data_IF_593841170845
#
_entry.id   IF_593841170845
#
_cell.length_a   1.000
_cell.length_b   1.000
_cell.length_c   1.000
_cell.angle_alpha   90.00
_cell.angle_beta   90.00
_cell.angle_gamma   90.00
#
_symmetry.space_group_name_H-M   'P 1'
#
loop_
_entity.id
_entity.type
_entity.pdbx_description
1 polymer ?
#
# COMPACT_ATOMS: atom_id res chain seq x y z
N UNK A 1 25.34 -3.34 -9.70
CA UNK A 1 24.98 -5.05 -9.29
C UNK A 1 25.21 -5.34 -7.68
N UNK A 2 25.71 -4.18 -6.85
CA UNK A 2 26.86 -5.10 -5.52
C UNK A 2 25.28 -4.80 -4.58
N UNK A 3 23.89 -3.68 -4.70
CA UNK A 3 22.66 -4.07 -3.95
C UNK A 3 22.34 -5.49 -3.75
N UNK A 4 21.84 -6.17 -5.03
CA UNK A 4 21.75 -7.50 -5.47
C UNK A 4 22.58 -8.63 -4.92
N UNK A 5 24.12 -8.49 -4.36
CA UNK A 5 24.77 -9.47 -4.69
C UNK A 5 24.58 -10.26 -3.41
N UNK A 6 24.65 -11.66 -3.31
CA UNK A 6 24.63 -12.65 -2.12
C UNK A 6 24.91 -11.99 -0.70
N UNK A 7 24.05 -12.14 0.34
CA UNK A 7 24.14 -11.44 1.71
C UNK A 7 25.14 -12.64 2.23
N UNK A 8 26.44 -11.91 3.13
CA UNK A 8 27.59 -12.32 3.62
C UNK A 8 26.92 -12.47 5.48
N UNK A 9 27.49 -13.88 6.13
CA UNK A 9 27.49 -14.23 7.27
C UNK A 9 26.88 -13.04 8.34
N UNK A 10 27.86 -12.28 8.39
CA UNK A 10 27.42 -10.92 9.54
C UNK A 10 26.04 -10.09 9.24
N UNK A 11 25.97 -9.70 7.58
CA UNK A 11 24.50 -9.51 7.07
C UNK A 11 23.52 -10.08 7.36
N UNK A 12 23.49 -11.12 7.47
CA UNK A 12 22.44 -12.04 7.68
C UNK A 12 21.96 -12.31 8.95
N UNK A 13 22.91 -12.05 9.86
CA UNK A 13 22.91 -11.93 11.45
C UNK A 13 22.24 -10.91 11.90
N UNK A 14 22.65 -9.58 11.08
CA UNK A 14 21.98 -8.19 11.40
C UNK A 14 20.72 -7.77 10.42
N UNK A 15 20.23 -8.80 9.65
CA UNK A 15 18.84 -8.54 8.87
C UNK A 15 18.37 -9.82 10.17
N UNK A 16 18.60 -10.33 10.71
CA UNK A 16 17.97 -11.87 11.95
C UNK A 16 17.53 -10.89 13.11
N UNK A 17 18.46 -9.88 13.26
CA UNK A 17 18.41 -8.81 14.79
C UNK A 17 17.15 -8.18 14.48
N UNK A 18 17.47 -6.84 12.94
CA UNK A 18 16.05 -6.13 12.86
C UNK A 18 15.43 -6.83 12.13
N UNK A 19 15.14 -8.03 11.86
CA UNK A 19 13.17 -8.70 11.60
C UNK A 19 12.77 -8.92 13.43
N UNK A 20 13.87 -9.00 14.60
CA UNK A 20 13.11 -9.13 15.65
C UNK A 20 12.52 -8.12 16.22
N UNK A 21 13.01 -6.70 16.03
CA UNK A 21 12.90 -5.69 16.13
C UNK A 21 11.48 -5.58 15.82
N UNK A 22 11.77 -5.10 14.23
CA UNK A 22 10.25 -5.56 13.77
C UNK A 22 9.51 -6.56 14.01
N UNK A 23 8.88 -7.64 14.56
CA UNK A 23 8.72 -8.62 15.21
C UNK A 23 8.17 -7.70 16.85
N UNK A 24 9.05 -7.19 17.53
CA UNK A 24 8.65 -6.50 18.72
C UNK A 24 7.83 -4.94 18.43
N UNK A 25 7.99 -4.30 17.61
CA UNK A 25 7.26 -3.15 16.94
C UNK A 25 6.20 -3.45 16.79
N UNK A 26 5.85 -4.48 16.03
CA UNK A 26 4.54 -4.91 15.57
C UNK A 26 3.72 -5.53 16.63
N UNK A 27 3.88 -6.36 17.52
CA UNK A 27 3.28 -6.77 18.56
C UNK A 27 2.95 -5.36 19.31
N UNK A 28 3.84 -4.68 19.60
CA UNK A 28 3.32 -3.24 20.15
C UNK A 28 1.83 -2.68 19.61
N UNK A 29 2.48 -2.47 18.44
CA UNK A 29 1.52 -1.90 17.25
C UNK A 29 0.37 -2.35 17.00
N UNK A 30 0.31 -3.84 16.87
CA UNK A 30 -1.28 -4.56 17.23
C UNK A 30 -1.95 -4.81 17.71
N UNK A 31 -1.21 -4.27 19.49
CA UNK A 31 -1.78 -4.14 20.77
C UNK A 31 -2.34 -3.05 20.71
N UNK A 32 -1.78 -1.83 20.05
CA UNK A 32 -2.19 -0.47 19.97
C UNK A 32 -3.38 -0.40 19.68
N UNK A 33 -3.16 -0.47 18.49
CA UNK A 33 -4.18 -1.07 17.33
C UNK A 33 -5.88 -1.03 17.42
N UNK A 34 -5.89 -2.59 18.45
CA UNK A 34 -6.67 -3.11 19.10
C UNK A 34 -7.59 -2.45 19.76
N UNK A 35 -6.35 -1.50 20.96
CA UNK A 35 -6.98 -0.67 21.96
C UNK A 35 -7.99 0.47 21.25
N UNK A 36 -7.19 1.21 20.00
CA UNK A 36 -7.61 2.34 19.46
C UNK A 36 -9.15 2.00 18.88
N UNK A 37 -9.20 0.71 18.14
CA UNK A 37 -10.34 0.57 17.64
C UNK A 37 -11.42 0.08 18.63
N UNK A 38 -10.98 -0.07 19.95
CA UNK A 38 -11.81 -1.02 21.02
C UNK A 38 -12.92 1.17 21.57
N UNK A 39 -12.07 1.67 20.95
CA UNK A 39 -11.93 3.08 22.01
C UNK A 39 -12.91 3.73 20.43
N UNK A 40 -13.06 3.57 19.30
CA UNK A 40 -13.49 4.17 18.09
C UNK A 40 -14.21 3.77 17.52
N UNK A 41 -14.77 2.51 17.36
CA UNK A 41 -15.38 1.40 16.97
C UNK A 41 -16.98 1.70 16.70
N UNK A 42 -17.65 2.00 16.16
CA UNK A 42 -19.17 2.24 16.81
C UNK A 42 -19.71 0.25 16.52
N UNK A 43 -20.55 -0.38 17.27
CA UNK A 43 -21.23 -1.79 17.37
C UNK A 43 -22.39 -1.21 16.12
N UNK A 44 -22.40 -1.58 15.20
CA UNK A 44 -23.36 -1.03 14.12
C UNK A 44 -24.21 -2.64 14.05
N UNK A 45 -25.23 -2.88 14.91
CA UNK A 45 -25.94 -4.35 14.26
C UNK A 45 -26.91 -3.82 12.53
N UNK A 46 -26.02 -4.04 11.87
CA UNK A 46 -26.08 -3.91 10.54
C UNK A 46 -27.10 -5.03 9.87
N UNK A 47 -27.26 -6.70 10.49
CA UNK A 47 -27.27 -7.43 10.29
C UNK A 47 -28.30 -8.34 11.38
N UNK A 48 -29.26 -8.93 11.02
CA UNK A 48 -29.25 -9.81 12.60
C UNK A 48 -28.61 -10.99 13.27
N UNK A 49 -27.62 -10.74 13.82
CA UNK A 49 -27.23 -11.86 15.16
C UNK A 49 -28.16 -12.58 15.17
N UNK A 50 -28.24 -13.65 14.62
CA UNK A 50 -28.88 -14.49 15.75
C UNK A 50 -28.20 -15.00 16.93
N UNK A 51 -28.55 -13.98 18.12
CA UNK A 51 -27.90 -14.50 19.26
C UNK A 51 -28.21 -16.10 19.53
N UNK A 52 -27.07 -16.73 20.37
CA UNK A 52 -27.18 -17.93 20.37
C UNK A 52 -28.33 -18.22 21.04
N UNK A 53 -29.40 -18.91 20.82
CA UNK A 53 -30.56 -19.23 21.46
C UNK A 53 -30.06 -20.09 23.25
N UNK A 54 -29.78 -19.03 23.83
CA UNK A 54 -30.10 -19.48 24.95
C UNK A 54 -31.23 -18.91 26.15
N UNK A 55 -31.98 -19.64 26.75
CA UNK A 55 -33.07 -19.51 27.64
C UNK A 55 -33.64 -17.99 27.90
N UNK A 56 -35.00 -18.58 27.76
CA UNK A 56 -36.11 -17.40 27.56
C UNK A 56 -35.95 -16.33 28.49
N UNK A 57 -35.75 -15.47 28.34
CA UNK A 57 -35.88 -14.14 29.24
C UNK A 57 -36.84 -13.01 27.90
N UNK A 58 -37.59 -12.48 28.78
CA UNK A 58 -38.66 -11.53 27.55
C UNK A 58 -37.99 -10.54 26.86
N UNK A 59 -38.21 -10.42 25.52
CA UNK A 59 -37.56 -9.26 24.85
C UNK A 59 -38.21 -7.90 24.77
N UNK A 60 -37.80 -6.92 25.92
CA UNK A 60 -38.81 -5.89 26.06
C UNK A 60 -37.79 -5.27 27.66
N UNK A 61 -36.15 -5.76 27.22
CA UNK A 61 -35.51 -4.24 28.13
C UNK A 61 -33.98 -4.97 28.06
N UNK A 62 -33.54 -4.57 26.91
CA UNK A 62 -31.75 -4.55 26.53
C UNK A 62 -31.50 -3.57 25.57
N UNK A 63 -32.11 -2.65 25.58
CA UNK A 63 -30.83 -1.48 24.70
C UNK A 63 -29.51 -1.30 25.22
N UNK A 64 -28.70 -1.48 24.30
CA UNK A 64 -27.16 -1.66 24.83
C UNK A 64 -27.11 -0.20 25.00
N UNK A 65 -26.69 -0.12 26.59
CA UNK A 65 -26.19 1.48 27.11
C UNK A 65 -25.17 1.51 25.56
N UNK A 66 -25.92 2.98 25.14
CA UNK A 66 -24.88 3.35 24.62
C UNK A 66 -23.61 3.57 24.93
N UNK A 67 -22.57 2.94 24.42
CA UNK A 67 -20.85 3.72 24.77
C UNK A 67 -21.33 4.38 23.46
N UNK A 68 -21.12 6.19 24.40
CA UNK A 68 -21.59 7.29 23.37
C UNK A 68 -20.56 7.16 22.32
N UNK A 69 -21.47 7.07 21.49
CA UNK A 69 -21.27 7.29 20.10
C UNK A 69 -20.00 8.07 19.88
N UNK A 70 -18.91 8.20 19.74
CA UNK A 70 -17.91 9.51 19.40
C UNK A 70 -17.86 9.94 18.28
N UNK A 71 -18.12 11.08 17.96
CA UNK A 71 -18.44 11.87 16.59
C UNK A 71 -16.89 11.14 16.02
N UNK A 72 -17.06 11.39 14.35
CA UNK A 72 -15.91 11.09 13.57
C UNK A 72 -14.59 11.91 14.04
N UNK A 73 -15.09 13.32 14.23
CA UNK A 73 -14.04 14.31 14.64
C UNK A 73 -13.35 13.63 15.93
N UNK A 74 -13.35 13.52 16.97
CA UNK A 74 -12.79 12.60 18.45
C UNK A 74 -12.52 11.26 18.24
N UNK A 75 -12.53 10.31 17.16
CA UNK A 75 -12.13 9.31 16.26
C UNK A 75 -11.20 9.58 15.59
N UNK A 76 -10.93 10.71 14.86
CA UNK A 76 -9.94 11.59 14.26
C UNK A 76 -9.15 12.02 15.26
N UNK A 77 -9.32 12.67 16.42
CA UNK A 77 -8.80 13.42 17.29
C UNK A 77 -7.39 12.28 18.04
N UNK A 78 -8.11 10.94 18.42
CA UNK A 78 -7.74 10.07 19.47
C UNK A 78 -6.15 9.57 18.15
N UNK A 79 -7.20 8.67 16.96
CA UNK A 79 -5.79 8.46 16.06
C UNK A 79 -4.57 9.29 16.03
N UNK A 80 -5.01 10.37 15.71
CA UNK A 80 -3.61 11.86 15.97
C UNK A 80 -2.99 11.65 17.27
N UNK A 81 -3.51 12.08 17.80
CA UNK A 81 -2.89 12.15 19.16
C UNK A 81 -2.18 10.96 19.68
N UNK A 82 -3.08 9.63 19.26
CA UNK A 82 -2.28 8.53 20.31
C UNK A 82 -1.41 7.44 19.13
N UNK A 83 -2.17 6.39 18.09
CA UNK A 83 -1.32 5.76 17.48
C UNK A 83 -0.59 6.06 16.31
N UNK A 84 -0.99 7.37 15.85
CA UNK A 84 -0.15 8.56 14.53
C UNK A 84 0.64 9.56 15.26
N UNK A 85 0.44 9.55 16.31
CA UNK A 85 1.43 11.07 17.43
C UNK A 85 1.56 12.63 16.37
N UNK A 86 0.37 12.83 15.23
CA UNK A 86 0.99 13.33 14.55
C UNK A 86 1.69 14.94 14.37
N UNK A 87 1.07 15.54 15.75
CA UNK A 87 1.57 16.69 16.21
C UNK A 87 2.88 16.72 17.67
N UNK A 88 2.92 15.01 17.67
CA UNK A 88 4.45 15.02 18.69
C UNK A 88 5.67 14.65 17.86
N UNK A 89 6.65 14.57 18.40
CA UNK A 89 7.67 14.24 18.19
C UNK A 89 8.31 12.60 18.52
N UNK A 90 7.51 11.96 19.26
CA UNK A 90 7.70 10.78 19.56
C UNK A 90 7.23 9.41 17.91
N UNK A 91 8.40 8.87 17.91
CA UNK A 91 8.29 8.15 17.11
C UNK A 91 7.60 6.73 17.43
N UNK A 92 6.31 6.60 17.16
CA UNK A 92 5.47 5.09 17.62
C UNK A 92 5.39 3.92 16.83
N UNK A 93 5.89 2.70 17.47
CA UNK A 93 5.52 1.87 16.81
C UNK A 93 5.38 1.94 15.23
N UNK A 94 3.99 2.10 15.58
CA UNK A 94 3.54 2.43 13.62
C UNK A 94 4.13 3.44 12.92
N UNK A 95 4.58 4.79 13.47
CA UNK A 95 5.05 5.51 12.51
C UNK A 95 6.73 4.63 11.95
N UNK A 96 7.38 4.36 12.88
CA UNK A 96 8.32 3.70 12.41
C UNK A 96 8.73 2.40 11.96
N UNK A 97 7.56 1.86 11.93
CA UNK A 97 7.18 0.29 10.73
C UNK A 97 7.08 1.28 9.39
N UNK A 98 5.80 1.87 9.27
CA UNK A 98 5.41 3.23 8.47
C UNK A 98 6.74 3.58 7.55
N UNK A 99 7.58 4.28 8.76
CA UNK A 99 8.44 4.85 7.35
C UNK A 99 9.54 3.89 7.20
N UNK A 100 10.04 2.83 7.67
CA UNK A 100 10.67 1.70 7.08
C UNK A 100 10.12 1.06 5.71
N UNK A 101 8.43 0.81 5.81
CA UNK A 101 8.01 0.44 4.47
C UNK A 101 7.88 1.39 3.48
N UNK A 102 7.60 3.15 4.00
CA UNK A 102 7.60 4.22 3.08
C UNK A 102 8.98 4.02 2.58
N UNK A 103 9.74 3.99 3.08
CA UNK A 103 11.40 4.43 2.71
C UNK A 103 11.43 2.87 1.49
N UNK A 104 11.08 1.49 1.27
CA UNK A 104 11.04 0.62 0.70
C UNK A 104 10.65 1.12 -0.65
N UNK A 105 9.01 1.83 -0.43
CA UNK A 105 8.40 2.00 -1.27
C UNK A 105 8.94 3.32 -2.24
N UNK A 106 9.62 4.57 -1.31
CA UNK A 106 10.30 5.47 -2.21
C UNK A 106 10.98 5.27 -3.22
N UNK A 107 11.61 4.07 -2.66
CA UNK A 107 12.94 3.49 -3.79
C UNK A 107 12.42 3.21 -4.96
N UNK A 108 11.02 3.31 -5.24
CA UNK A 108 10.39 2.98 -6.73
C UNK A 108 10.24 4.39 -7.30
N UNK A 109 10.06 5.77 -6.28
CA UNK A 109 9.67 6.55 -6.98
C UNK A 109 10.90 7.81 -6.91
N UNK A 110 12.18 7.44 -6.64
CA UNK A 110 13.22 8.23 -6.44
C UNK A 110 13.18 9.34 -7.05
N UNK A 111 13.33 10.67 -7.14
CA UNK A 111 13.64 11.93 -7.91
C UNK A 111 14.54 11.09 -8.69
N UNK A 112 14.62 11.10 -10.45
CA UNK A 112 15.57 11.04 -11.26
C UNK A 112 16.82 11.97 -11.09
N UNK A 113 16.70 13.50 -10.68
CA UNK A 113 17.44 14.48 -10.23
C UNK A 113 18.11 14.40 -9.10
N UNK A 114 17.90 13.28 -8.26
CA UNK A 114 18.24 13.20 -6.84
C UNK A 114 18.97 11.95 -6.55
N UNK A 115 19.58 11.14 -7.89
CA UNK A 115 19.51 9.67 -8.41
C UNK A 115 20.89 9.16 -6.99
N UNK A 116 21.73 10.40 -7.41
CA UNK A 116 23.28 10.41 -6.57
C UNK A 116 23.03 9.87 -5.22
N UNK A 117 21.98 10.95 -4.55
CA UNK A 117 21.40 10.55 -3.24
C UNK A 117 20.76 9.12 -2.94
N UNK A 118 20.65 8.33 -3.76
CA UNK A 118 20.34 6.90 -3.43
C UNK A 118 21.27 6.32 -2.15
N UNK A 119 20.38 5.58 -1.69
CA UNK A 119 21.59 4.72 -0.07
C UNK A 119 21.97 3.71 -1.41
N UNK A 120 23.35 3.24 -0.48
CA UNK A 120 23.85 2.03 -0.35
C UNK A 120 23.28 1.16 0.37
N UNK A 121 23.57 -0.19 -0.26
CA UNK A 121 22.74 -1.62 0.38
C UNK A 121 23.14 -1.27 2.15
N UNK A 122 24.47 -1.03 2.72
CA UNK A 122 24.50 -0.75 3.64
C UNK A 122 24.15 0.27 4.36
N UNK A 123 24.07 1.79 3.72
CA UNK A 123 23.91 2.80 4.10
C UNK A 123 22.02 2.48 4.43
N UNK A 124 21.46 1.82 3.40
CA UNK A 124 20.15 1.64 3.98
C UNK A 124 19.79 0.84 5.09
N UNK A 125 20.66 -0.40 5.39
CA UNK A 125 20.64 -1.57 6.61
C UNK A 125 20.68 -0.43 7.69
N UNK A 126 21.49 0.19 8.04
CA UNK A 126 22.03 1.34 8.96
C UNK A 126 20.76 2.43 9.12
N UNK A 127 20.42 3.03 7.62
CA UNK A 127 19.23 3.87 8.80
C UNK A 127 18.02 3.07 8.93
N UNK A 128 17.43 1.84 8.28
CA UNK A 128 16.44 1.17 9.13
C UNK A 128 16.78 0.85 10.13
N UNK A 129 17.92 0.03 10.21
CA UNK A 129 18.27 -0.33 11.83
C UNK A 129 18.04 1.40 12.99
N UNK A 130 18.76 2.10 12.25
CA UNK A 130 18.53 4.03 13.26
C UNK A 130 16.95 3.65 13.52
N UNK A 131 16.06 3.60 12.80
CA UNK A 131 14.84 3.87 12.76
C UNK A 131 14.19 2.59 13.62
N UNK A 132 14.57 1.49 13.66
CA UNK A 132 13.58 0.29 13.89
C UNK A 132 14.11 0.26 15.78
N UNK A 133 15.66 0.27 15.71
CA UNK A 133 16.78 0.49 17.21
C UNK A 133 16.37 1.90 17.81
N UNK A 134 16.59 2.83 17.21
CA UNK A 134 17.27 4.43 17.50
C UNK A 134 18.67 4.09 17.90
N UNK A 135 19.24 3.58 17.75
CA UNK A 135 21.13 3.93 17.59
C UNK A 135 21.67 3.50 16.54
N UNK A 136 22.24 4.42 16.21
CA UNK A 136 23.02 3.89 14.79
C UNK A 136 24.19 3.08 15.08
N UNK A 137 24.20 1.75 14.68
CA UNK A 137 24.90 0.52 14.43
C UNK A 137 25.69 0.40 13.16
N UNK A 138 26.87 0.61 12.87
CA UNK A 138 28.11 0.76 12.11
C UNK A 138 27.68 -0.86 11.54
N UNK A 139 27.99 -1.26 10.33
CA UNK A 139 27.86 -2.93 9.89
C UNK A 139 29.33 -3.35 9.33
N UNK A 140 30.36 -2.17 9.67
CA UNK A 140 31.81 -2.58 9.19
C UNK A 140 31.88 -3.73 10.01
N UNK A 141 32.68 -4.84 9.45
CA UNK A 141 33.45 -5.90 10.29
C UNK A 141 34.09 -5.30 11.07
N UNK A 142 33.86 -5.79 12.37
CA UNK A 142 34.66 -5.90 13.30
C UNK A 142 35.63 -6.62 13.15
N UNK A 143 36.76 -6.32 13.14
CA UNK A 143 38.50 -7.04 13.05
C UNK A 143 38.15 -7.80 13.84
N UNK A 144 38.27 -9.11 14.05
CA UNK A 144 38.20 -9.86 15.00
C UNK A 144 39.57 -9.37 15.74
N UNK A 145 39.28 -9.45 17.36
CA UNK A 145 40.67 -8.94 17.75
C UNK A 145 41.53 -10.90 17.43
N UNK A 146 42.03 -9.98 16.63
CA UNK A 146 43.54 -11.18 16.01
C UNK A 146 44.64 -10.39 17.33
N UNK A 147 44.56 -11.36 18.30
CA UNK A 147 45.43 -11.30 19.06
C UNK A 147 47.38 -11.41 18.57
N UNK A 148 47.36 -11.40 17.38
CA UNK A 148 48.77 -11.40 16.64
C UNK A 148 49.38 -10.03 16.32
N UNK A 149 48.98 -8.47 16.43
CA UNK A 149 49.92 -7.50 16.16
C UNK A 149 50.33 -7.26 17.64
N UNK A 150 51.49 -6.53 17.91
CA UNK A 150 51.76 -5.83 19.34
C UNK A 150 51.22 -4.59 18.92
N UNK A 151 50.32 -4.19 19.58
CA UNK A 151 49.62 -2.57 19.77
C UNK A 151 51.36 -1.95 19.75
N UNK A 152 50.90 -0.24 19.22
CA UNK A 152 51.57 0.75 19.15
C UNK A 152 50.50 1.52 20.41
N UNK A 153 51.32 2.10 21.46
CA UNK A 153 50.77 2.69 22.42
C UNK A 153 50.14 4.06 21.89
N UNK A 154 48.56 3.60 21.96
CA UNK A 154 47.71 4.69 21.89
C UNK A 154 47.96 5.72 23.38
N UNK A 155 48.21 7.06 23.65
CA UNK A 155 48.08 7.56 24.48
C UNK A 155 46.69 7.79 25.61
N UNK A 156 46.73 7.08 26.41
CA UNK A 156 45.83 7.51 27.07
C UNK A 156 45.64 8.76 28.04
N UNK A 157 44.90 9.82 27.73
CA UNK A 157 45.23 11.04 28.74
C UNK A 157 43.79 10.40 30.04
N UNK A 158 44.13 10.29 30.66
CA UNK A 158 43.28 10.26 31.85
C UNK A 158 42.60 11.73 32.60
N UNK A 159 41.28 11.43 32.22
CA UNK A 159 40.59 12.95 32.88
C UNK A 159 40.57 12.35 34.17
N UNK A 160 41.53 13.30 35.14
CA UNK A 160 40.83 13.50 36.43
C UNK A 160 39.61 13.94 37.02
N UNK A 161 38.53 13.13 37.79
CA UNK A 161 37.35 13.46 38.15
C UNK A 161 37.66 13.51 40.10
N UNK A 162 38.27 14.30 40.96
CA UNK A 162 38.72 14.12 42.05
C UNK A 162 37.48 13.52 42.87
N UNK A 163 37.15 12.40 43.48
CA UNK A 163 36.05 12.10 43.77
C UNK A 163 36.74 11.41 45.26
N UNK A 164 36.30 12.18 46.75
CA UNK A 164 37.02 12.08 47.91
C UNK A 164 36.92 10.77 48.65
N UNK A 165 36.35 9.68 47.90
CA UNK A 165 36.30 8.67 48.38
C UNK A 165 37.18 7.44 47.59
N UNK A 166 38.33 7.35 47.32
CA UNK A 166 39.04 6.54 46.77
C UNK A 166 38.51 4.84 46.60
N UNK A 167 37.44 4.72 45.25
CA UNK A 167 37.44 3.41 44.93
C UNK A 167 36.96 3.20 43.30
N UNK A 168 38.31 3.05 42.71
CA UNK A 168 38.12 2.86 41.36
C UNK A 168 37.41 1.92 40.72
N UNK A 169 35.98 1.93 40.35
CA UNK A 169 35.58 1.04 39.71
C UNK A 169 36.08 0.97 38.15
N UNK A 170 36.40 -0.26 37.27
CA UNK A 170 36.53 0.39 35.95
C UNK A 170 35.36 -0.10 35.47
N UNK A 171 34.13 0.74 34.80
CA UNK A 171 33.03 0.54 33.66
C UNK A 171 33.83 0.41 32.61
N UNK A 172 33.62 -0.84 32.13
CA UNK A 172 33.61 -1.17 30.93
C UNK A 172 32.41 -0.51 29.97
N UNK A 173 32.62 0.76 29.47
CA UNK A 173 31.87 1.83 28.86
C UNK A 173 32.40 1.11 27.03
N UNK A 174 32.38 0.55 26.59
CA UNK A 174 32.48 0.14 25.32
C UNK A 174 30.97 -0.22 24.39
N UNK A 175 30.60 0.78 24.26
CA UNK A 175 29.56 0.98 22.83
C UNK A 175 30.19 2.33 22.12
N UNK A 176 30.32 1.53 20.89
CA UNK A 176 30.50 2.27 20.03
C UNK A 176 29.68 3.66 20.15
N UNK A 177 30.37 4.54 19.35
CA UNK A 177 30.17 6.17 19.97
C UNK A 177 29.05 6.53 18.56
N UNK A 178 27.68 6.24 18.53
CA UNK A 178 26.31 6.36 17.55
C UNK A 178 26.05 7.40 18.50
N UNK A 179 25.25 8.58 17.42
CA UNK A 179 24.44 9.29 18.06
C UNK A 179 23.02 8.94 18.72
N UNK A 180 22.93 9.59 20.06
CA UNK A 180 21.52 9.09 20.47
C UNK A 180 20.15 9.44 19.89
N UNK A 181 19.60 8.71 19.19
CA UNK A 181 18.88 8.78 18.47
C UNK A 181 17.31 9.19 19.57
N UNK A 182 17.73 8.47 20.49
CA UNK A 182 16.27 8.82 21.93
C UNK A 182 16.71 10.11 22.68
N UNK A 183 15.32 10.38 23.65
CA UNK A 183 15.32 11.60 24.22
C UNK A 183 15.72 11.06 25.96
N UNK A 184 15.39 11.81 26.61
CA UNK A 184 16.14 11.88 28.26
C UNK A 184 15.00 10.53 29.04
N UNK A 185 14.06 10.06 28.40
CA UNK A 185 12.84 8.98 28.85
C UNK A 185 12.90 7.57 27.32
N UNK A 186 14.08 7.55 26.63
CA UNK A 186 14.57 6.47 25.79
C UNK A 186 13.57 6.31 24.61
N UNK A 187 12.99 7.24 24.53
CA UNK A 187 12.01 7.57 23.40
C UNK A 187 12.47 8.05 22.35
N UNK A 188 12.64 7.35 20.69
CA UNK A 188 13.11 7.82 19.38
C UNK A 188 12.01 8.89 19.14
N UNK A 189 13.40 9.99 18.36
CA UNK A 189 12.68 11.12 18.36
C UNK A 189 12.76 11.40 16.35
N UNK A 190 11.43 11.79 15.58
CA UNK A 190 11.43 11.86 14.27
C UNK A 190 12.35 12.41 14.00
N UNK A 191 12.36 14.32 14.67
CA UNK A 191 13.67 15.34 14.50
C UNK A 191 14.93 14.67 14.07
N UNK A 192 15.06 14.13 15.22
CA UNK A 192 16.37 13.61 15.58
C UNK A 192 16.93 12.72 14.02
N UNK A 193 16.01 11.57 13.94
CA UNK A 193 16.31 11.05 12.71
C UNK A 193 16.65 11.95 11.26
N UNK A 194 15.57 13.14 11.22
CA UNK A 194 15.98 13.57 9.99
C UNK A 194 17.30 14.69 10.01
N UNK A 195 17.24 14.91 11.42
CA UNK A 195 18.44 16.06 11.75
C UNK A 195 19.91 14.45 11.16
N UNK A 196 19.69 13.53 11.24
CA UNK A 196 20.96 13.07 11.23
C UNK A 196 20.72 11.97 9.94
N UNK A 197 19.83 12.25 9.13
CA UNK A 197 20.00 11.39 7.50
C UNK A 197 18.57 11.80 6.83
N UNK A 198 19.57 13.20 6.47
CA UNK A 198 18.74 13.70 5.55
C UNK A 198 17.82 12.96 4.48
N UNK A 199 18.22 12.05 4.35
CA UNK A 199 17.07 10.67 3.30
C UNK A 199 16.31 10.77 3.72
N UNK A 200 16.27 10.65 5.12
CA UNK A 200 14.55 10.63 5.63
C UNK A 200 13.53 11.48 4.61
N UNK A 201 13.81 13.38 4.75
CA UNK A 201 13.03 13.89 4.30
C UNK A 201 12.80 13.62 3.12
N UNK A 202 13.37 13.18 2.62
CA UNK A 202 13.45 13.01 0.61
C UNK A 202 12.33 11.90 0.61
N UNK A 203 12.21 10.64 1.81
CA UNK A 203 11.55 9.58 1.75
C UNK A 203 9.96 10.45 2.06
N UNK A 204 10.20 10.50 3.18
CA UNK A 204 8.94 11.30 3.70
C UNK A 204 8.26 12.33 2.40
N UNK A 205 8.82 12.89 1.82
CA UNK A 205 8.31 13.94 0.64
C UNK A 205 7.98 12.92 -0.50
N UNK A 206 8.80 11.85 -1.00
CA UNK A 206 7.97 10.57 -1.70
C UNK A 206 6.66 10.22 -1.28
N UNK A 207 6.83 9.77 -0.31
CA UNK A 207 5.48 9.21 0.94
C UNK A 207 4.09 9.89 0.69
N UNK A 208 4.92 11.44 0.99
CA UNK A 208 3.50 12.12 1.12
C UNK A 208 2.95 12.67 -0.13
N UNK A 209 3.72 13.00 -1.66
CA UNK A 209 3.17 12.68 -2.88
C UNK A 209 2.73 11.27 -3.00
N UNK A 210 3.00 10.33 -3.30
CA UNK A 210 2.70 9.47 -3.54
C UNK A 210 1.51 8.17 -2.84
N UNK A 211 1.56 8.76 -1.30
CA UNK A 211 0.25 8.45 -0.51
C UNK A 211 0.33 6.86 -0.15
N UNK A 212 1.33 6.28 0.00
CA UNK A 212 1.52 4.88 0.27
C UNK A 212 0.35 4.10 1.56
N UNK A 213 -0.32 3.09 1.01
CA UNK A 213 -1.27 2.46 1.76
C UNK A 213 -0.58 1.21 1.99
N UNK A 214 -0.22 1.01 3.69
CA UNK A 214 0.40 -0.34 3.86
C UNK A 214 -0.63 -1.06 4.89
N UNK A 215 -1.42 -2.05 4.03
CA UNK A 215 -2.92 -2.42 4.42
C UNK A 215 -2.70 -3.45 5.86
N UNK A 216 -0.96 -4.18 5.81
CA UNK A 216 -0.97 -4.82 6.75
C UNK A 216 -0.74 -3.76 7.97
N UNK A 217 -0.39 -3.14 7.93
CA UNK A 217 0.01 -1.88 8.84
C UNK A 217 -1.55 -1.01 9.24
N UNK A 218 -2.09 -0.79 8.19
CA UNK A 218 -3.47 0.20 8.97
C UNK A 218 -4.45 -0.97 9.37
N UNK A 219 -4.49 -2.07 9.05
CA UNK A 219 -5.48 -3.57 9.16
C UNK A 219 -4.81 -4.76 9.63
N UNK A 220 -3.96 -4.59 10.65
CA UNK A 220 -2.81 -5.61 11.47
C UNK A 220 -3.91 -6.51 12.24
N UNK A 221 -5.18 -5.71 12.80
CA UNK A 221 -5.73 -6.98 13.88
C UNK A 221 -7.17 -7.29 13.11
N UNK A 222 -7.33 -6.89 12.00
CA UNK A 222 -8.67 -7.60 10.95
C UNK A 222 -7.70 -9.06 10.58
N UNK A 223 -6.27 -8.48 9.78
CA UNK A 223 -5.67 -9.87 9.19
C UNK A 223 -5.24 -11.01 10.05
N UNK A 224 -4.95 -10.35 11.70
CA UNK A 224 -4.42 -11.73 11.87
C UNK A 224 -5.01 -12.04 12.84
N UNK A 225 -6.19 -11.30 13.15
CA UNK A 225 -7.27 -11.78 14.53
C UNK A 225 -8.24 -12.24 13.74
N UNK A 226 -8.88 -12.09 12.31
CA UNK A 226 -10.12 -12.68 11.96
C UNK A 226 -9.52 -12.96 10.35
N UNK A 227 -7.86 -12.63 10.46
CA UNK A 227 -7.61 -13.79 9.41
C UNK A 227 -7.99 -12.93 7.81
N UNK A 228 -8.73 -11.90 7.72
CA UNK A 228 -9.14 -11.08 6.54
C UNK A 228 -10.13 -10.39 6.75
N UNK A 229 -10.41 -9.65 5.49
CA UNK A 229 -11.91 -9.01 5.50
C UNK A 229 -12.90 -10.39 5.16
N UNK A 230 -14.26 -10.01 5.50
CA UNK A 230 -15.39 -11.15 5.32
C UNK A 230 -16.13 -10.11 4.25
N UNK A 231 -16.13 -9.41 3.54
CA UNK A 231 -16.79 -8.31 2.64
C UNK A 231 -15.72 -6.98 1.98
N UNK A 232 -15.50 -7.26 0.99
CA UNK A 232 -14.55 -6.21 0.09
C UNK A 232 -15.29 -6.05 -0.72
N UNK A 233 -15.99 -4.73 -1.24
CA UNK A 233 -16.44 -4.05 -2.34
C UNK A 233 -15.83 -2.81 -3.13
N UNK A 234 -16.10 -3.26 -4.15
CA UNK A 234 -15.09 -1.66 -4.64
C UNK A 234 -15.11 -1.71 -6.21
N UNK A 235 -15.39 -0.47 -6.76
CA UNK A 235 -15.39 0.11 -8.16
C UNK A 235 -13.38 0.80 -8.11
N UNK A 236 -12.45 -0.41 -8.40
CA UNK A 236 -11.14 0.54 -8.52
C UNK A 236 -11.29 0.80 -10.23
N UNK A 237 -10.31 1.96 -10.23
CA UNK A 237 -10.10 2.85 -11.28
C UNK A 237 -9.65 2.55 -13.08
N UNK A 238 -10.54 2.43 -13.45
CA UNK A 238 -10.33 2.25 -15.13
C UNK A 238 -9.23 2.95 -15.69
N UNK A 239 -8.19 3.48 -15.25
CA UNK A 239 -7.01 3.78 -15.79
C UNK A 239 -5.87 2.61 -16.18
N UNK A 240 -5.14 3.18 -17.40
CA UNK A 240 -4.38 2.80 -18.05
C UNK A 240 -2.98 2.99 -17.45
N UNK A 241 -2.16 2.82 -17.01
CA UNK A 241 -1.30 3.99 -16.84
C UNK A 241 0.26 3.72 -17.61
N UNK A 242 0.11 4.67 -18.11
CA UNK A 242 1.47 5.00 -19.78
C UNK A 242 1.82 6.57 -19.14
N UNK A 243 3.21 6.52 -20.12
CA UNK A 243 3.95 7.55 -20.15
C UNK A 243 3.09 8.13 -21.13
N UNK A 244 2.41 9.22 -21.19
CA UNK A 244 1.95 9.89 -22.16
C UNK A 244 2.78 11.45 -22.56
N UNK A 245 3.56 11.99 -23.21
CA UNK A 245 4.39 12.87 -23.30
C UNK A 245 3.78 14.19 -23.85
N UNK A 246 2.67 13.48 -25.09
CA UNK A 246 2.25 14.48 -25.53
C UNK A 246 0.89 15.52 -24.90
N UNK A 247 0.54 14.57 -23.74
CA UNK A 247 -0.45 15.06 -22.63
C UNK A 247 -0.06 16.24 -22.04
N UNK A 248 1.58 16.19 -21.40
CA UNK A 248 1.76 17.13 -20.18
C UNK A 248 3.18 18.12 -21.34
N UNK A 249 3.52 17.96 -22.78
CA UNK A 249 3.54 19.17 -23.62
C UNK A 249 2.57 19.81 -23.96
N UNK A 250 1.56 19.24 -24.68
CA UNK A 250 0.10 19.99 -25.06
C UNK A 250 -0.74 20.76 -24.31
N UNK A 251 -0.37 20.53 -22.60
CA UNK A 251 -0.65 21.33 -21.94
C UNK A 251 -0.50 22.89 -22.23
N UNK A 252 0.40 23.01 -22.43
CA UNK A 252 1.24 24.54 -22.43
C UNK A 252 1.44 24.55 -23.88
N UNK A 253 1.46 23.82 -24.96
CA UNK A 253 1.67 24.17 -26.46
C UNK A 253 0.82 22.54 -27.20
N UNK A 254 -0.26 23.56 -27.37
CA UNK A 254 -1.31 22.55 -28.30
C UNK A 254 -0.88 22.09 -29.61
N UNK A 255 0.04 22.37 -30.25
CA UNK A 255 0.56 21.44 -31.12
C UNK A 255 1.28 20.24 -31.15
N UNK A 256 1.81 19.82 -29.69
CA UNK A 256 1.79 18.53 -29.39
C UNK A 256 0.96 17.24 -29.29
N UNK A 257 -0.38 18.04 -28.81
CA UNK A 257 -1.73 17.82 -28.65
C UNK A 257 -2.37 17.15 -29.92
N UNK A 258 -2.51 17.97 -31.23
CA UNK A 258 -3.79 18.08 -31.89
C UNK A 258 -2.63 17.86 -33.50
N UNK A 259 -1.10 18.20 -33.46
CA UNK A 259 -0.83 17.55 -35.18
C UNK A 259 0.04 15.92 -34.59
N UNK A 260 -0.22 15.09 -36.19
CA UNK A 260 0.89 13.97 -36.07
C UNK A 260 2.20 14.71 -36.42
N UNK A 261 3.08 14.93 -35.25
CA UNK A 261 4.76 15.15 -35.48
C UNK A 261 5.62 14.25 -35.74
N UNK A 262 6.24 13.76 -36.56
CA UNK A 262 7.63 12.88 -36.62
C UNK A 262 8.43 13.00 -35.15
N UNK A 263 9.03 11.42 -35.22
CA UNK A 263 9.39 11.61 -33.51
C UNK A 263 11.04 12.58 -33.50
N UNK A 264 11.60 12.84 -34.74
CA UNK A 264 12.97 13.78 -35.16
C UNK A 264 12.29 14.93 -34.87
N UNK A 265 10.84 15.57 -35.22
CA UNK A 265 10.90 16.75 -35.38
C UNK A 265 9.89 17.40 -33.76
N UNK A 266 9.40 16.10 -33.11
CA UNK A 266 8.98 15.96 -31.51
C UNK A 266 10.45 16.73 -30.92
N UNK A 267 11.29 15.69 -30.78
CA UNK A 267 12.70 16.12 -30.09
C UNK A 267 12.98 17.48 -29.83
N UNK A 268 13.07 18.01 -31.23
CA UNK A 268 13.65 19.77 -31.17
C UNK A 268 12.11 20.55 -31.18
N UNK A 269 11.45 20.51 -30.99
CA UNK A 269 10.15 21.01 -30.68
C UNK A 269 9.94 20.98 -28.78
N UNK A 270 10.56 20.05 -28.40
CA UNK A 270 10.16 19.79 -27.22
C UNK A 270 11.60 20.79 -26.35
N UNK A 271 12.61 20.53 -27.26
CA UNK A 271 13.89 21.54 -26.86
C UNK A 271 13.50 23.11 -26.88
N UNK A 272 12.78 23.27 -27.51
CA UNK A 272 12.81 24.82 -28.14
C UNK A 272 11.31 24.93 -27.04
N UNK A 273 10.34 24.35 -26.79
CA UNK A 273 9.36 24.24 -25.54
C UNK A 273 10.08 24.43 -24.05
N UNK A 274 10.82 23.44 -23.96
CA UNK A 274 11.50 24.23 -22.79
C UNK A 274 12.03 24.88 -22.58
N UNK A 275 12.64 25.97 -23.44
CA UNK A 275 13.08 27.29 -23.40
C UNK A 275 12.42 28.17 -23.57
N UNK A 276 11.38 27.98 -24.18
CA UNK A 276 10.29 28.83 -24.11
C UNK A 276 9.41 29.26 -22.98
N UNK A 277 8.88 28.05 -22.19
CA UNK A 277 8.21 27.68 -20.66
C UNK A 277 8.84 27.40 -20.01
N UNK A 278 9.61 28.34 -18.81
CA UNK A 278 9.72 28.00 -17.69
C UNK A 278 9.23 26.86 -16.85
N UNK A 279 9.67 26.25 -16.25
CA UNK A 279 8.99 24.97 -15.48
C UNK A 279 8.83 24.04 -16.18
N UNK A 280 8.35 23.62 -17.79
CA UNK A 280 8.01 22.97 -18.71
C UNK A 280 8.81 21.73 -17.95
N UNK A 281 10.04 21.60 -18.63
CA UNK A 281 10.92 20.96 -17.84
C UNK A 281 10.67 19.64 -16.63
N UNK A 282 10.66 20.59 -15.93
CA UNK A 282 10.21 20.01 -14.03
C UNK A 282 9.33 19.73 -13.97
N UNK A 283 7.89 20.16 -14.86
CA UNK A 283 7.04 19.22 -15.03
C UNK A 283 6.85 17.99 -15.60
N UNK A 284 6.80 18.27 -16.94
CA UNK A 284 7.66 16.59 -17.66
C UNK A 284 8.19 15.85 -17.02
N UNK A 285 9.47 15.79 -16.52
CA UNK A 285 9.91 15.32 -15.56
C UNK A 285 10.16 14.50 -14.57
N UNK A 286 8.86 15.22 -13.63
CA UNK A 286 8.21 14.52 -12.74
C UNK A 286 7.28 13.91 -13.15
N UNK A 287 6.07 13.95 -14.34
CA UNK A 287 5.14 13.13 -14.37
C UNK A 287 5.45 12.05 -15.14
N UNK A 288 7.51 12.04 -16.29
CA UNK A 288 7.79 10.95 -15.94
C UNK A 288 8.01 10.07 -14.99
N UNK A 289 8.92 10.64 -14.13
CA UNK A 289 9.19 9.71 -13.10
C UNK A 289 8.22 9.10 -12.19
N UNK A 290 6.78 9.77 -12.22
CA UNK A 290 5.43 9.07 -11.63
C UNK A 290 4.70 7.96 -12.62
N UNK A 291 5.19 8.18 -14.19
CA UNK A 291 4.48 7.49 -14.75
C UNK A 291 5.55 5.82 -15.04
N UNK A 292 6.66 6.14 -15.22
CA UNK A 292 7.77 4.96 -14.89
C UNK A 292 7.94 4.46 -13.52
N UNK A 293 7.97 5.00 -12.37
CA UNK A 293 8.09 4.62 -10.97
C UNK A 293 6.76 3.59 -11.09
N UNK A 294 5.55 3.94 -10.73
CA UNK A 294 4.19 3.29 -11.01
C UNK A 294 4.21 2.31 -11.76
N UNK A 295 4.34 2.24 -13.13
CA UNK A 295 4.91 1.40 -14.05
C UNK A 295 6.11 0.10 -13.87
N UNK A 296 6.69 0.63 -13.47
CA UNK A 296 7.67 -0.28 -12.61
C UNK A 296 7.56 -1.15 -11.61
N UNK A 297 6.98 -0.62 -10.66
CA UNK A 297 6.37 -0.97 -9.61
C UNK A 297 4.97 -1.98 -9.84
N UNK A 298 4.19 -1.78 -10.57
CA UNK A 298 2.98 -2.28 -11.09
C UNK A 298 3.79 -3.64 -12.19
N UNK A 299 4.32 -3.78 -12.57
CA UNK A 299 5.08 -4.96 -13.50
C UNK A 299 5.85 -5.56 -12.82
N UNK A 300 6.40 -5.53 -11.47
CA UNK A 300 7.42 -5.96 -10.80
C UNK A 300 6.54 -7.24 -10.11
N UNK A 301 7.12 -8.66 -10.57
CA UNK A 301 7.32 -10.16 -10.49
C UNK A 301 6.47 -10.12 -8.48
N UNK A 302 7.27 -9.07 -7.97
CA UNK A 302 7.43 -9.56 -6.37
C UNK A 302 6.24 -8.68 -6.16
N UNK A 303 5.64 -7.81 -6.92
CA UNK A 303 4.42 -6.74 -6.12
C UNK A 303 2.69 -7.72 -6.78
N UNK A 304 2.98 -7.91 -8.24
CA UNK A 304 1.93 -8.33 -8.93
C UNK A 304 1.81 -9.64 -9.89
N UNK A 305 3.16 -11.13 -9.19
CA UNK A 305 3.10 -12.11 -10.27
C UNK A 305 1.84 -12.98 -11.26
N UNK A 306 0.69 -12.43 -11.11
CA UNK A 306 -0.22 -12.59 -11.71
C UNK A 306 -0.82 -12.14 -13.05
N UNK A 307 -0.06 -10.63 -12.82
CA UNK A 307 -0.58 -9.90 -13.87
C UNK A 307 1.07 -9.79 -15.21
N UNK A 308 2.16 -10.97 -14.84
CA UNK A 308 3.10 -10.46 -15.62
C UNK A 308 2.71 -10.78 -16.98
N UNK A 309 3.42 -9.64 -18.14
CA UNK A 309 2.83 -9.66 -19.63
C UNK A 309 1.92 -9.06 -19.60
N UNK A 310 0.64 -9.07 -19.01
CA UNK A 310 -0.74 -8.28 -18.82
C UNK A 310 -0.56 -6.89 -18.89
N UNK A 311 -1.05 -5.89 -19.69
CA UNK A 311 -1.28 -4.46 -19.97
C UNK A 311 -1.63 -4.16 -18.37
N UNK A 312 -1.14 -3.10 -18.18
CA UNK A 312 -1.10 -2.59 -16.82
C UNK A 312 -2.06 -1.48 -17.06
N UNK A 313 -3.46 -2.20 -16.01
CA UNK A 313 -4.59 -1.17 -15.65
C UNK A 313 -4.73 -1.82 -14.15
N UNK A 314 -4.76 -0.13 -13.68
CA UNK A 314 -5.05 -0.51 -12.16
C UNK A 314 -6.16 -1.36 -11.65
N UNK A 315 -7.35 -1.14 -12.49
CA UNK A 315 -8.09 -2.00 -11.86
C UNK A 315 -7.73 -3.95 -11.70
N UNK A 316 -6.90 -3.92 -12.85
CA UNK A 316 -6.47 -5.86 -12.63
C UNK A 316 -5.72 -6.29 -11.14
N UNK A 317 -4.81 -4.82 -10.57
CA UNK A 317 -3.92 -4.61 -9.78
C UNK A 317 -4.58 -4.71 -8.24
N UNK A 318 -5.82 -3.97 -8.49
CA UNK A 318 -7.31 -4.60 -7.14
C UNK A 318 -7.67 -5.87 -7.14
N UNK A 319 -7.43 -6.80 -8.37
CA UNK A 319 -8.08 -8.23 -8.13
C UNK A 319 -7.21 -8.93 -7.53
N UNK A 320 -5.88 -8.93 -7.23
CA UNK A 320 -5.31 -10.03 -6.25
C UNK A 320 -5.43 -9.02 -5.05
N UNK A 321 -5.23 -8.14 -5.18
CA UNK A 321 -4.84 -7.39 -3.47
C UNK A 321 -6.33 -7.78 -2.99
N UNK A 322 -7.09 -7.50 -3.34
CA UNK A 322 -8.42 -7.78 -2.77
C UNK A 322 -8.59 -9.35 -2.43
N UNK A 323 -8.50 -10.31 -3.20
CA UNK A 323 -7.98 -11.68 -3.08
C UNK A 323 -7.38 -12.14 -1.72
N UNK A 324 -5.89 -11.02 -1.79
CA UNK A 324 -4.77 -11.33 -0.70
C UNK A 324 -5.96 -10.87 0.69
N UNK A 325 -6.43 -10.11 0.78
CA UNK A 325 -6.81 -9.75 2.39
C UNK A 325 -8.27 -10.23 2.45
N UNK A 326 -9.05 -10.90 1.68
CA UNK A 326 -9.90 -11.85 2.10
C UNK A 326 -9.83 -12.61 3.55
N UNK A 327 -10.71 -12.77 4.36
CA UNK A 327 -10.97 -13.88 4.96
C UNK A 327 -10.99 -15.18 3.96
N UNK A 328 -10.70 -16.20 5.58
CA UNK A 328 -10.73 -17.66 4.83
C UNK A 328 -12.52 -17.74 3.96
N UNK A 329 -13.12 -17.20 4.17
CA UNK A 329 -14.56 -17.23 3.61
C UNK A 329 -15.01 -15.77 3.02
N UNK A 330 -14.34 -14.73 3.10
CA UNK A 330 -14.28 -14.23 2.72
C UNK A 330 -14.90 -13.79 1.01
N UNK A 331 -15.53 -12.31 0.89
CA UNK A 331 -16.17 -12.60 -0.42
C UNK A 331 -15.96 -10.75 -1.08
N UNK A 332 -15.52 -10.60 -2.19
CA UNK A 332 -15.05 -9.67 -2.58
C UNK A 332 -15.96 -9.23 -4.15
N UNK A 333 -16.93 -8.33 -4.18
CA UNK A 333 -17.68 -7.58 -5.14
C UNK A 333 -16.47 -6.49 -5.77
N UNK A 334 -16.21 -6.59 -7.02
CA UNK A 334 -15.70 -5.85 -8.14
C UNK A 334 -16.39 -5.16 -9.11
N UNK A 335 -16.48 -4.04 -9.47
CA UNK A 335 -16.93 -3.49 -10.64
C UNK A 335 -15.87 -3.29 -11.84
N UNK A 336 -15.73 -3.88 -12.70
CA UNK A 336 -14.66 -4.14 -13.55
C UNK A 336 -15.17 -3.46 -14.85
N UNK A 337 -13.77 -3.29 -16.18
CA UNK A 337 -14.15 -3.71 -17.25
C UNK A 337 -14.53 -5.20 -17.69
N UNK A 338 -14.22 -5.22 -18.92
CA UNK A 338 -13.99 -7.07 -19.28
C UNK A 338 -12.72 -7.70 -20.03
N UNK A 339 -11.67 -6.56 -19.84
CA UNK A 339 -10.16 -6.57 -19.73
C UNK A 339 -9.97 -7.89 -19.15
N UNK A 340 -10.36 -8.46 -17.63
CA UNK A 340 -9.31 -9.67 -17.32
C UNK A 340 -10.01 -11.11 -18.14
N UNK A 341 -11.44 -10.79 -19.19
CA UNK A 341 -11.35 -11.95 -19.88
C UNK A 341 -11.39 -11.96 -21.24
N UNK A 342 -10.95 -10.89 -21.74
CA UNK A 342 -10.58 -10.96 -23.46
C UNK A 342 -8.98 -10.43 -23.46
N UNK A 343 -8.12 -10.22 -22.30
CA UNK A 343 -6.72 -9.93 -22.83
C UNK A 343 -5.63 -11.46 -23.24
N UNK A 344 -5.29 -11.13 -24.25
CA UNK A 344 -4.64 -12.34 -24.83
C UNK A 344 -3.51 -12.95 -24.04
N UNK A 345 -2.81 -12.23 -22.65
CA UNK A 345 -1.57 -12.44 -22.32
C UNK A 345 -2.41 -12.15 -20.63
N UNK A 346 -3.68 -12.42 -20.35
CA UNK A 346 -4.45 -12.72 -19.03
C UNK A 346 -4.50 -14.32 -18.97
N UNK A 347 -3.90 -15.17 -19.56
CA UNK A 347 -4.20 -16.78 -19.32
C UNK A 347 -4.09 -16.97 -17.53
N UNK A 348 -2.52 -16.45 -16.84
CA UNK A 348 -2.54 -16.53 -15.29
C UNK A 348 -3.75 -16.42 -14.63
N UNK A 349 -3.92 -15.24 -14.75
CA UNK A 349 -4.40 -14.29 -14.12
C UNK A 349 -6.32 -14.73 -14.33
N UNK A 350 -6.72 -15.53 -15.48
CA UNK A 350 -8.14 -15.71 -15.74
C UNK A 350 -8.16 -17.29 -14.99
N UNK A 351 -7.32 -18.22 -14.66
CA UNK A 351 -7.25 -19.19 -14.28
C UNK A 351 -7.52 -18.72 -12.86
N UNK A 352 -7.28 -17.86 -12.39
CA UNK A 352 -7.53 -17.40 -10.74
C UNK A 352 -8.66 -16.62 -10.93
N UNK A 353 -8.96 -15.78 -11.56
CA UNK A 353 -10.70 -15.35 -11.82
C UNK A 353 -11.74 -16.74 -11.93
N UNK A 354 -11.66 -17.61 -12.82
CA UNK A 354 -12.47 -18.72 -13.00
C UNK A 354 -12.84 -19.23 -11.48
N UNK A 355 -11.39 -19.95 -10.72
CA UNK A 355 -11.65 -20.63 -9.26
C UNK A 355 -12.36 -19.75 -8.42
N UNK A 356 -11.99 -18.97 -8.54
CA UNK A 356 -12.73 -17.65 -7.54
C UNK A 356 -14.21 -17.19 -7.77
N UNK A 357 -14.47 -16.99 -8.83
CA UNK A 357 -15.96 -16.42 -9.43
C UNK A 357 -16.57 -17.35 -8.92
N UNK A 358 -17.90 -16.34 -8.71
CA UNK A 358 -19.39 -17.03 -8.27
C UNK A 358 -19.96 -16.55 -9.06
N UNK A 359 -20.19 -15.20 -9.55
CA UNK A 359 -21.29 -14.59 -10.48
C UNK A 359 -20.26 -13.53 -11.32
N UNK A 360 -20.48 -13.57 -12.38
CA UNK A 360 -20.25 -12.43 -13.07
C UNK A 360 -21.64 -12.00 -14.24
N UNK A 361 -21.72 -10.54 -13.75
CA UNK A 361 -22.74 -10.28 -14.38
C UNK A 361 -22.52 -8.44 -15.08
N UNK A 362 -22.46 -9.23 -16.60
CA UNK A 362 -21.88 -8.62 -17.52
C UNK A 362 -23.08 -7.14 -18.22
N UNK A 363 -22.29 -5.79 -18.17
CA UNK A 363 -23.34 -4.97 -18.83
C UNK A 363 -22.76 -4.25 -19.96
N UNK A 364 -24.12 -3.96 -21.17
CA UNK A 364 -23.49 -3.10 -22.25
C UNK A 364 -24.20 -1.31 -21.44
N UNK A 365 -23.22 -0.52 -21.82
CA UNK A 365 -23.38 0.81 -21.23
C UNK A 365 -23.99 1.94 -21.86
N UNK A 366 -25.58 1.12 -22.30
CA UNK A 366 -25.79 1.84 -23.09
C UNK A 366 -27.16 2.88 -22.60
N UNK A 367 -27.20 2.80 -21.28
CA UNK A 367 -27.58 4.01 -20.35
C UNK A 367 -26.72 4.57 -19.53
N UNK A 368 -25.39 4.61 -20.28
CA UNK A 368 -24.44 5.58 -19.95
C UNK A 368 -24.22 5.51 -18.22
N UNK A 369 -24.61 4.50 -17.54
CA UNK A 369 -23.81 4.32 -15.87
C UNK A 369 -22.63 4.98 -15.84
N UNK A 370 -21.91 4.50 -16.43
CA UNK A 370 -20.51 5.57 -16.49
C UNK A 370 -20.01 6.04 -17.89
N UNK A 371 -19.15 7.47 -17.12
CA UNK A 371 -18.68 7.97 -18.44
C UNK A 371 -17.39 7.25 -19.68
N UNK A 372 -17.86 5.84 -19.63
CA UNK A 372 -16.62 5.22 -20.78
C UNK A 372 -17.02 4.98 -22.07
N UNK A 373 -18.52 5.70 -22.46
CA UNK A 373 -19.42 5.73 -23.47
C UNK A 373 -20.26 4.24 -23.57
N UNK A 374 -21.24 4.11 -24.74
CA UNK A 374 -22.08 3.09 -24.15
C UNK A 374 -21.79 1.99 -25.27
N UNK A 375 -20.38 1.94 -25.70
CA UNK A 375 -20.29 0.77 -26.52
C UNK A 375 -19.11 -0.02 -25.25
N UNK A 376 -18.91 0.42 -24.63
CA UNK A 376 -17.98 -0.12 -23.26
C UNK A 376 -18.58 -1.33 -22.64
N UNK A 377 -18.44 -1.87 -22.15
CA UNK A 377 -18.78 -2.86 -21.13
C UNK A 377 -17.83 -2.81 -20.15
N UNK A 378 -18.69 -3.23 -18.87
CA UNK A 378 -18.40 -3.53 -17.92
C UNK A 378 -19.37 -4.90 -17.30
N UNK A 379 -18.29 -5.00 -16.25
CA UNK A 379 -19.10 -6.09 -15.15
C UNK A 379 -18.83 -6.31 -13.52
N UNK A 380 -20.06 -6.65 -12.99
CA UNK A 380 -19.96 -7.24 -11.22
C UNK A 380 -19.23 -8.40 -11.31
N UNK A 381 -18.13 -8.19 -10.67
CA UNK A 381 -17.85 -9.68 -10.52
C UNK A 381 -17.38 -9.42 -8.77
N UNK A 382 -18.18 -11.10 -8.95
CA UNK A 382 -18.39 -11.72 -7.35
C UNK A 382 -17.40 -12.51 -7.25
N UNK A 383 -16.82 -12.71 -6.13
CA UNK A 383 -15.26 -13.29 -5.92
C UNK A 383 -15.50 -14.07 -4.36
N UNK A 384 -15.26 -15.57 -4.25
CA UNK A 384 -15.36 -16.25 -3.07
C UNK A 384 -13.94 -16.59 -2.58
N UNK A 385 -13.59 -17.53 -1.73
CA UNK A 385 -12.53 -19.07 -1.64
C UNK A 385 -12.27 -19.42 -3.11
N UNK A 386 -11.17 -19.85 -3.43
CA UNK A 386 -10.52 -20.53 -4.47
C UNK A 386 -11.27 -22.07 -4.42
N UNK A 387 -12.23 -22.47 -5.51
CA UNK A 387 -12.26 -23.80 -5.83
C UNK A 387 -11.72 -24.58 -6.81
N UNK A 388 -11.47 -25.77 -6.76
CA UNK A 388 -10.95 -27.13 -7.85
C UNK A 388 -12.14 -27.18 -8.66
N UNK A 389 -13.48 -26.98 -8.45
CA UNK A 389 -14.03 -26.92 -9.61
C UNK A 389 -14.85 -25.56 -9.66
N UNK A 390 -14.52 -24.83 -10.81
CA UNK A 390 -15.19 -23.91 -11.55
C UNK A 390 -16.79 -23.76 -11.59
N UNK A 391 -17.33 -23.02 -11.05
CA UNK A 391 -19.00 -22.79 -10.76
C UNK A 391 -18.81 -21.76 -10.60
N UNK A 392 -20.18 -20.49 -11.28
CA UNK A 392 -20.41 -19.47 -11.40
C UNK A 392 -21.85 -18.97 -12.16
N UNK A 393 -22.67 -18.20 -11.62
CA UNK A 393 -24.00 -17.24 -12.38
C UNK A 393 -22.93 -16.54 -13.18
N UNK A 394 -23.54 -16.48 -14.43
CA UNK A 394 -23.04 -15.74 -15.89
C UNK A 394 -24.52 -14.85 -16.36
N UNK A 395 -24.91 -13.88 -15.93
CA UNK A 395 -26.00 -13.20 -16.82
C UNK A 395 -24.90 -12.07 -18.04
N UNK A 396 -25.53 -12.14 -18.83
CA UNK A 396 -24.57 -11.07 -20.01
C UNK A 396 -25.31 -10.31 -20.99
N UNK A 397 -25.22 -9.39 -21.07
CA UNK A 397 -26.10 -8.26 -22.09
C UNK A 397 -27.12 -7.15 -21.34
N UNK A 398 -26.73 -7.17 -20.14
CA UNK A 398 -27.68 -6.57 -19.05
C UNK A 398 -27.40 -5.04 -19.29
N UNK A 399 -28.40 -4.11 -19.17
CA UNK A 399 -28.86 -2.71 -19.63
C UNK A 399 -28.51 -2.08 -17.87
N UNK A 400 -29.39 -2.55 -17.08
CA UNK A 400 -29.84 -2.29 -15.71
C UNK A 400 -29.49 -3.40 -14.57
N UNK A 401 -29.09 -2.95 -13.56
CA UNK A 401 -28.92 -3.93 -12.23
C UNK A 401 -30.63 -4.74 -11.89
N UNK A 402 -31.35 -3.79 -12.02
CA UNK A 402 -32.59 -4.61 -11.77
C UNK A 402 -32.95 -6.10 -12.51
N UNK A 403 -32.24 -5.90 -13.60
CA UNK A 403 -32.53 -7.25 -14.72
C UNK A 403 -31.51 -8.40 -13.71
N UNK A 404 -31.16 -8.32 -13.09
CA UNK A 404 -30.60 -9.15 -12.31
C UNK A 404 -31.19 -9.83 -11.00
N UNK A 405 -32.25 -9.26 -10.47
CA UNK A 405 -33.65 -9.50 -9.59
C UNK A 405 -34.24 -10.39 -10.38
N UNK A 406 -34.74 -9.23 -11.48
CA UNK A 406 -35.80 -9.93 -12.51
C UNK A 406 -35.39 -11.15 -13.00
N UNK A 407 -34.31 -11.57 -13.52
CA UNK A 407 -33.58 -13.51 -13.80
C UNK A 407 -33.72 -14.35 -13.03
N UNK A 408 -33.36 -13.82 -11.41
CA UNK A 408 -33.38 -14.87 -11.04
C UNK A 408 -35.04 -15.23 -10.21
N UNK A 409 -35.50 -14.35 -10.07
CA UNK A 409 -37.24 -14.57 -9.58
C UNK A 409 -38.17 -15.27 -10.99
N UNK A 410 -37.08 -15.21 -12.03
CA UNK A 410 -38.23 -15.72 -13.35
C UNK A 410 -38.56 -17.08 -13.37
N UNK A 411 -39.85 -17.75 -13.39
CA UNK A 411 -39.99 -18.99 -13.46
C UNK A 411 -39.59 -20.05 -14.54
N UNK A 412 -38.74 -19.32 -15.90
CA UNK A 412 -38.25 -19.94 -16.64
C UNK A 412 -39.27 -20.16 -17.98
N UNK A 413 -40.40 -19.86 -18.15
CA UNK A 413 -41.61 -19.81 -19.23
C UNK A 413 -41.89 -18.64 -19.82
N UNK A 414 -42.65 -18.44 -20.96
CA UNK A 414 -42.96 -17.66 -21.92
C UNK A 414 -41.94 -17.34 -23.18
N UNK A 415 -42.19 -16.55 -24.09
CA UNK A 415 -41.03 -16.11 -25.40
C UNK A 415 -40.45 -15.11 -24.41
N UNK A 416 -38.83 -14.92 -24.82
CA UNK A 416 -38.05 -13.86 -24.69
C UNK A 416 -38.43 -12.88 -25.48
N UNK A 417 -38.37 -11.69 -24.63
CA UNK A 417 -38.36 -10.45 -25.52
C UNK A 417 -36.63 -10.15 -26.30
N UNK A 418 -36.66 -9.09 -27.34
CA UNK A 418 -35.28 -8.63 -27.69
C UNK A 418 -34.45 -7.79 -26.93
N UNK A 419 -33.83 -7.51 -27.43
CA UNK A 419 -32.58 -6.36 -27.04
C UNK A 419 -33.50 -5.40 -26.71
N UNK A 420 -34.18 -4.92 -27.31
CA UNK A 420 -35.36 -3.79 -26.98
C UNK A 420 -37.21 -4.45 -26.99
N UNK A 421 -37.79 -3.78 -26.57
CA UNK A 421 -38.91 -3.64 -25.95
C UNK A 421 -39.81 -3.27 -27.04
N UNK A 422 -41.11 -3.87 -27.05
CA UNK A 422 -42.11 -3.08 -27.75
C UNK A 422 -42.17 -1.83 -27.88
N UNK A 423 -41.45 -1.05 -26.97
CA UNK A 423 -42.02 0.49 -27.17
C UNK A 423 -40.59 1.11 -27.59
N UNK A 424 -39.40 0.05 -28.07
CA UNK A 424 -38.03 0.41 -28.60
C UNK A 424 -36.95 0.92 -27.73
N UNK A 425 -37.44 0.83 -26.38
CA UNK A 425 -36.33 1.01 -25.26
C UNK A 425 -35.93 -0.09 -25.05
N UNK A 426 -34.56 0.08 -24.21
CA UNK A 426 -33.55 -0.85 -23.71
C UNK A 426 -34.21 -1.95 -22.53
N UNK A 427 -34.55 -3.25 -23.20
CA UNK A 427 -34.89 -4.03 -22.61
C UNK A 427 -34.45 -4.67 -21.10
N UNK A 428 -35.47 -4.62 -19.81
CA UNK A 428 -34.88 -4.73 -18.59
C UNK A 428 -35.83 -6.26 -17.87
N UNK A 429 -36.27 -6.59 -18.41
CA UNK A 429 -36.89 -7.69 -18.52
C UNK A 429 -36.20 -8.88 -17.89
N UNK A 430 -36.07 -9.59 -16.86
CA UNK A 430 -34.77 -10.69 -16.67
C UNK A 430 -35.21 -12.03 -17.39
#
# INVERSE_FOLDING_TARGET
>A
KDFTRPLETHEVARLQQLSERVQALWLEHTQALARDRERTEDALDLWPHAAPCGSGASRESALPSPSASITRAQKEAIRRAGLFNEDGDYATPFRRLKLVMDYWCALWFWPITGSAKLPSREEWWLEVGAILEGNVVDLAPQRGLDFMEPPEPQQLLPDIQDDLFGAVQPTLATRPAGANLHDKFGQLRISKLRQHFPRIEQVEAVAATQRFLHWELCFADVLLQRGGFDLLLGNPPWLKVEWNEAGILGEQNPVFAVRKVSASDLAKLRAQAFDDFPGLQAAWTAELQEAEGTQNFLNAVQNYPLLKGVQTNLYKCFMPLAWGLNSAQGVTGLLTPEGPYDDPNGGELREVVFQRLRAHFQFQNEFKLFPIGNRNKFGINVYGPSRNEVAFDLLANLYSPVTIEACYRHEGGGMPDGIKNASDEWNTAG
#
